data_IF_710349013153
#
_entry.id   IF_710349013153
#
_cell.length_a   1.000
_cell.length_b   1.000
_cell.length_c   1.000
_cell.angle_alpha   90.00
_cell.angle_beta   90.00
_cell.angle_gamma   90.00
#
_symmetry.space_group_name_H-M   'P 1'
#
loop_
_entity.id
_entity.type
_entity.pdbx_description
1 polymer ?
#
# COMPACT_ATOMS: atom_id res chain seq x y z
N UNK A 1 6.75 -21.25 -29.85
CA UNK A 1 6.81 -19.56 -29.23
C UNK A 1 7.70 -19.12 -28.70
N UNK A 2 8.92 -18.39 -29.22
CA UNK A 2 10.17 -18.13 -28.58
C UNK A 2 9.80 -17.12 -27.19
N UNK A 3 10.72 -17.00 -26.22
CA UNK A 3 10.58 -16.31 -25.37
C UNK A 3 10.92 -14.68 -26.12
N UNK A 4 10.56 -13.75 -25.28
CA UNK A 4 10.77 -12.65 -25.88
C UNK A 4 12.29 -12.02 -25.27
N UNK A 5 13.14 -11.41 -26.03
CA UNK A 5 14.14 -11.28 -25.65
C UNK A 5 14.17 -9.79 -24.63
N UNK A 6 14.85 -10.23 -23.13
CA UNK A 6 15.10 -9.27 -22.24
C UNK A 6 16.33 -8.73 -22.21
N UNK A 7 16.06 -7.15 -22.22
CA UNK A 7 17.43 -6.50 -21.88
C UNK A 7 18.05 -6.81 -21.33
N UNK A 8 19.57 -6.98 -21.38
CA UNK A 8 20.50 -6.72 -19.96
C UNK A 8 20.02 -6.26 -18.56
N UNK A 9 19.58 -4.49 -19.05
CA UNK A 9 19.41 -3.32 -18.34
C UNK A 9 18.21 -3.88 -17.32
N UNK A 10 17.24 -4.78 -17.55
CA UNK A 10 16.01 -5.11 -17.25
C UNK A 10 15.77 -4.58 -15.76
N UNK A 11 16.83 -6.08 -15.45
CA UNK A 11 16.86 -6.06 -13.85
C UNK A 11 17.22 -5.09 -12.89
N UNK A 12 18.20 -4.62 -13.47
CA UNK A 12 18.39 -2.86 -12.69
C UNK A 12 17.49 -2.03 -12.49
N UNK A 13 17.29 -1.67 -14.28
CA UNK A 13 16.04 -0.73 -13.78
C UNK A 13 14.81 -1.26 -13.40
N UNK A 14 14.12 -2.15 -13.29
CA UNK A 14 13.05 -2.79 -12.80
C UNK A 14 13.20 -2.56 -11.03
N UNK A 15 14.50 -3.12 -10.55
CA UNK A 15 14.85 -2.82 -9.29
C UNK A 15 14.97 -1.49 -8.48
N UNK A 16 15.27 -0.59 -9.50
CA UNK A 16 15.52 1.10 -9.35
C UNK A 16 14.20 1.29 -9.19
N UNK A 17 13.21 1.39 -10.21
CA UNK A 17 11.71 0.95 -9.61
C UNK A 17 10.86 0.84 -8.68
N UNK A 18 11.03 -0.47 -8.52
CA UNK A 18 10.61 -1.00 -7.23
C UNK A 18 11.11 -0.05 -5.77
N UNK A 19 12.44 0.02 -5.86
CA UNK A 19 12.79 0.80 -4.76
C UNK A 19 12.37 2.19 -5.00
N UNK A 20 12.31 3.05 -5.50
CA UNK A 20 12.10 4.36 -5.91
C UNK A 20 10.13 4.20 -4.98
N UNK A 21 9.58 3.30 -5.76
CA UNK A 21 8.13 2.78 -5.78
C UNK A 21 7.81 2.52 -3.73
N UNK A 22 8.89 1.91 -3.35
CA UNK A 22 9.08 1.49 -1.89
C UNK A 22 9.22 2.86 -1.55
N UNK A 23 9.71 3.37 -1.83
CA UNK A 23 10.13 4.59 -0.62
C UNK A 23 8.87 5.59 -0.47
N UNK A 24 8.67 5.78 -1.84
CA UNK A 24 7.21 7.22 -1.93
C UNK A 24 6.31 6.31 -1.19
N UNK A 25 5.63 4.71 -1.19
CA UNK A 25 4.79 4.26 -0.12
C UNK A 25 5.03 4.29 1.51
N UNK A 26 6.37 3.71 1.84
CA UNK A 26 7.08 4.46 3.15
C UNK A 26 6.66 5.69 3.52
N UNK A 27 7.04 6.86 2.21
CA UNK A 27 6.54 8.24 2.86
C UNK A 27 4.85 8.69 3.13
N UNK A 28 4.30 7.98 2.08
CA UNK A 28 2.48 8.23 1.84
C UNK A 28 2.13 7.50 3.41
N UNK A 29 2.26 6.18 3.60
CA UNK A 29 1.73 5.63 4.46
C UNK A 29 2.57 6.09 6.18
N UNK A 30 3.77 6.81 5.98
CA UNK A 30 4.13 7.00 7.49
C UNK A 30 3.51 9.10 7.51
N UNK A 31 3.17 9.56 6.45
CA UNK A 31 2.86 10.94 6.46
C UNK A 31 1.33 10.53 6.97
N UNK A 32 0.70 9.63 7.09
CA UNK A 32 -0.44 8.88 7.25
C UNK A 32 -0.62 8.72 9.19
N UNK A 33 0.83 8.74 9.73
CA UNK A 33 1.17 8.39 11.03
C UNK A 33 1.01 6.69 11.05
N UNK A 34 1.16 6.17 10.53
CA UNK A 34 0.85 4.56 10.40
C UNK A 34 2.33 4.25 10.69
N UNK A 35 2.46 3.02 11.36
CA UNK A 35 3.52 2.50 12.11
C UNK A 35 4.49 1.15 10.38
N UNK A 36 5.27 2.36 9.45
CA UNK A 36 5.91 1.33 8.89
C UNK A 36 7.26 1.87 8.73
N UNK A 37 8.24 0.05 8.26
CA UNK A 37 9.27 0.14 7.99
C UNK A 37 9.69 -0.05 6.80
N UNK A 38 11.16 0.76 6.17
CA UNK A 38 11.41 0.66 5.14
C UNK A 38 12.41 -0.77 4.91
N UNK A 39 11.68 -1.58 3.89
CA UNK A 39 11.63 -2.76 3.71
C UNK A 39 13.30 -2.98 2.99
N UNK A 40 14.11 -4.00 3.32
CA UNK A 40 15.37 -3.83 2.67
C UNK A 40 15.56 -5.70 1.89
N UNK A 41 14.46 -5.56 0.77
CA UNK A 41 13.97 -6.53 -0.16
C UNK A 41 12.55 -6.89 -0.12
N UNK A 42 12.48 -7.05 -1.81
CA UNK A 42 11.17 -7.53 -2.01
C UNK A 42 9.94 -6.23 -2.59
N UNK A 43 9.27 -6.22 -2.87
CA UNK A 43 8.29 -5.15 -3.32
C UNK A 43 6.98 -5.06 -2.71
N UNK A 44 7.37 -5.24 -1.54
CA UNK A 44 5.77 -5.26 -0.54
C UNK A 44 6.15 -3.90 0.89
N UNK A 45 5.73 -3.15 1.26
CA UNK A 45 5.78 -2.63 2.82
C UNK A 45 4.87 -2.93 3.32
N UNK A 46 5.01 -3.57 4.61
CA UNK A 46 4.34 -3.59 5.74
C UNK A 46 3.93 -2.17 6.49
N UNK A 47 2.61 -1.96 6.72
CA UNK A 47 2.02 -1.14 7.61
C UNK A 47 1.54 -1.57 9.26
N UNK A 48 1.54 -1.11 9.74
CA UNK A 48 1.13 -0.90 11.61
C UNK A 48 -0.02 -0.63 11.22
N UNK A 49 -1.59 -0.56 11.04
CA UNK A 49 -2.47 0.26 11.35
C UNK A 49 -3.47 0.08 12.68
N UNK A 50 -2.66 -0.81 13.49
CA UNK A 50 -3.72 -0.81 15.14
C UNK A 50 -4.37 0.17 15.47
N UNK A 51 -3.21 1.37 16.01
CA UNK A 51 -3.80 2.67 16.26
C UNK A 51 -4.85 3.15 15.56
N UNK A 52 -4.50 3.51 14.17
CA UNK A 52 -6.13 3.76 13.70
C UNK A 52 -7.03 2.92 13.74
N UNK A 53 -6.98 1.71 13.29
CA UNK A 53 -8.02 1.00 13.47
C UNK A 53 -9.27 1.06 14.28
N UNK A 54 -8.32 1.18 15.93
CA UNK A 54 -9.58 1.70 16.98
C UNK A 54 -10.29 2.68 16.78
N UNK A 55 -9.35 3.97 15.99
CA UNK A 55 -10.33 5.19 16.00
C UNK A 55 -11.45 4.82 14.88
N UNK A 56 -11.25 4.05 14.21
CA UNK A 56 -12.59 3.39 13.07
C UNK A 56 -13.64 2.99 13.59
N UNK A 57 -14.75 2.80 13.12
CA UNK A 57 -16.02 1.70 13.55
C UNK A 57 -15.24 0.00 12.69
N UNK A 58 -14.67 -0.23 12.19
CA UNK A 58 -14.04 -1.44 11.56
C UNK A 58 -14.02 -2.54 12.86
N UNK A 59 -14.56 -2.99 12.54
CA UNK A 59 -14.28 -4.76 13.34
C UNK A 59 -12.72 -5.22 13.61
N UNK A 60 -12.25 -4.92 12.28
CA UNK A 60 -10.65 -5.61 11.90
C UNK A 60 -10.00 -5.35 10.42
N UNK A 61 -8.76 -5.64 10.10
CA UNK A 61 -8.04 -4.87 9.19
C UNK A 61 -8.61 -4.84 7.45
N UNK A 62 -9.24 -6.54 7.48
CA UNK A 62 -10.14 -7.01 6.36
C UNK A 62 -10.72 -6.13 6.22
N UNK A 63 -11.88 -5.88 7.22
CA UNK A 63 -13.44 -4.81 6.64
C UNK A 63 -13.02 -3.67 6.30
N UNK A 64 -12.01 -3.54 7.03
CA UNK A 64 -11.46 -2.00 6.57
C UNK A 64 -10.57 -1.59 5.01
N UNK A 65 -9.88 -2.64 5.00
CA UNK A 65 -9.30 -2.80 3.34
C UNK A 65 -10.58 -3.02 2.55
N UNK A 66 -11.35 -3.86 2.70
CA UNK A 66 -12.49 -4.11 1.69
C UNK A 66 -13.42 -2.76 1.71
N UNK A 67 -13.70 -1.77 2.85
CA UNK A 67 -14.10 -0.47 2.78
C UNK A 67 -13.30 0.31 1.87
N UNK A 68 -12.01 0.71 1.80
CA UNK A 68 -11.59 1.14 1.47
C UNK A 68 -11.22 1.18 -0.18
N UNK A 69 -11.35 -0.28 -0.31
CA UNK A 69 -11.38 -0.19 -1.98
C UNK A 69 -12.83 -0.12 -2.46
N UNK A 70 -14.11 -0.21 -1.56
CA UNK A 70 -15.31 0.39 -2.29
C UNK A 70 -15.54 1.45 -2.47
N UNK A 71 -14.54 2.48 -1.21
CA UNK A 71 -14.41 3.70 -1.38
C UNK A 71 -13.82 4.60 -2.36
N UNK A 72 -12.50 4.57 -2.50
CA UNK A 72 -11.88 4.70 -3.21
C UNK A 72 -10.75 4.10 -3.92
N UNK A 73 -11.10 3.03 -4.31
CA UNK A 73 -10.78 2.16 -5.59
C UNK A 73 -9.10 1.69 -4.70
N UNK A 74 -8.70 1.72 -3.85
CA UNK A 74 -7.24 1.34 -3.55
C UNK A 74 -7.29 -0.23 -2.62
N UNK A 75 -7.09 -1.68 -3.21
CA UNK A 75 -7.04 -2.66 -2.83
C UNK A 75 -5.53 -2.41 -1.98
N UNK A 76 -5.93 -2.77 -0.61
CA UNK A 76 -4.74 -3.33 0.12
C UNK A 76 -4.71 -4.40 0.94
N UNK A 77 -3.64 -5.64 0.75
CA UNK A 77 -3.73 -6.84 1.16
C UNK A 77 -3.49 -7.14 3.11
N UNK A 78 -4.98 -7.54 3.82
CA UNK A 78 -4.89 -7.71 5.35
C UNK A 78 -4.09 -8.54 5.45
N UNK A 79 -3.64 -8.19 6.88
CA UNK A 79 -2.61 -8.92 7.43
C UNK A 79 -3.02 -10.35 8.09
N UNK A 80 -4.15 -10.49 8.22
CA UNK A 80 -5.59 -11.54 8.77
C UNK A 80 -4.80 -13.14 7.16
N UNK A 81 -4.74 -12.51 6.28
CA UNK A 81 -3.97 -13.64 5.64
C UNK A 81 -2.74 -14.12 5.53
N UNK A 82 -1.80 -13.56 6.32
CA UNK A 82 -0.61 -13.64 6.86
C UNK A 82 -0.16 -14.22 8.75
N UNK A 83 -1.62 -14.34 9.16
CA UNK A 83 -1.84 -14.42 10.56
C UNK A 83 -1.09 -13.03 11.50
N UNK A 84 -1.13 -12.26 10.78
CA UNK A 84 -0.71 -10.72 11.14
C UNK A 84 -1.86 -9.89 11.61
N UNK A 85 -2.96 -10.16 12.22
CA UNK A 85 -3.85 -9.02 12.56
C UNK A 85 -3.62 -8.03 12.46
N UNK A 86 -4.47 -6.46 12.32
CA UNK A 86 -3.72 -5.32 12.58
C UNK A 86 -2.56 -4.69 11.71
N UNK A 87 -2.29 -5.55 11.00
CA UNK A 87 -1.06 -4.95 9.57
C UNK A 87 -1.93 -4.85 8.04
N UNK A 88 -1.60 -4.28 7.13
CA UNK A 88 -1.78 -4.35 5.58
C UNK A 88 -0.21 -4.51 5.31
N UNK A 89 -0.13 -4.88 3.78
CA UNK A 89 0.64 -5.15 3.42
C UNK A 89 0.31 -4.39 1.97
N UNK A 90 0.85 -3.33 1.37
CA UNK A 90 0.77 -2.71 -0.09
C UNK A 90 1.74 -3.14 -0.73
N UNK A 91 1.59 -3.22 -2.13
CA UNK A 91 2.64 -3.21 -3.01
C UNK A 91 2.74 -2.02 -3.88
N UNK A 92 4.52 -2.28 -4.47
CA UNK A 92 5.62 -1.14 -5.00
C UNK A 92 5.31 -1.42 -6.97
N UNK A 93 4.36 -2.74 -7.05
CA UNK A 93 4.43 -3.05 -8.30
C UNK A 93 2.86 -2.87 -9.02
N UNK A 94 3.06 -2.46 -10.67
CA UNK A 94 1.54 -1.56 -10.74
C UNK A 94 2.21 -1.92 -12.17
N UNK A 95 1.35 -2.37 -13.38
CA UNK A 95 1.35 -2.24 -14.91
C UNK A 95 2.17 -1.12 -15.58
N UNK A 96 1.31 0.23 -15.72
CA UNK A 96 2.25 1.13 -15.95
C UNK A 96 2.52 1.97 -14.94
N UNK A 97 3.25 3.21 -14.94
CA UNK A 97 3.62 4.48 -14.33
C UNK A 97 2.51 5.13 -13.68
N UNK A 98 1.77 5.49 -15.02
CA UNK A 98 0.71 6.50 -14.59
C UNK A 98 -0.47 5.76 -14.00
N UNK A 99 -0.94 4.35 -13.79
CA UNK A 99 -1.53 3.23 -12.82
C UNK A 99 -1.33 3.15 -11.59
N UNK A 100 0.83 4.05 -10.82
CA UNK A 100 1.14 3.81 -9.84
C UNK A 100 0.93 5.06 -9.34
N UNK A 101 1.25 6.39 -10.29
CA UNK A 101 1.07 7.81 -9.82
C UNK A 101 -0.48 8.11 -9.41
N UNK A 102 -1.50 7.16 -10.12
CA UNK A 102 -3.22 7.49 -9.59
C UNK A 102 -3.40 7.11 -8.29
N UNK A 103 -2.54 5.57 -7.87
CA UNK A 103 -2.64 4.96 -6.73
C UNK A 103 -2.37 5.31 -5.61
N UNK A 104 -0.80 5.93 -5.41
CA UNK A 104 -0.56 6.11 -4.87
C UNK A 104 -1.15 8.08 -4.85
N UNK A 105 -1.56 8.90 -4.94
CA UNK A 105 -2.20 9.97 -4.83
C UNK A 105 -3.77 9.33 -4.34
N UNK A 106 -4.26 8.64 -4.55
CA UNK A 106 -5.75 8.12 -4.10
C UNK A 106 -5.81 7.45 -2.95
N UNK A 107 -4.51 6.52 -2.59
CA UNK A 107 -4.13 6.30 -1.19
C UNK A 107 -3.92 7.08 -0.50
N UNK A 108 -2.87 8.50 -0.71
CA UNK A 108 -2.69 9.66 0.32
C UNK A 108 -4.23 10.20 0.50
N UNK A 109 -4.45 10.47 -0.18
CA UNK A 109 -6.21 11.12 0.20
C UNK A 109 -7.09 10.12 0.66
N UNK A 110 -7.34 9.05 0.63
CA UNK A 110 -7.67 8.18 1.45
C UNK A 110 -7.83 7.76 3.05
N UNK A 111 -5.72 8.10 3.15
CA UNK A 111 -5.42 7.84 4.15
C UNK A 111 -5.13 9.34 5.28
N UNK A 112 -5.88 10.19 4.49
CA UNK A 112 -5.74 11.84 4.97
C UNK A 112 -7.37 11.35 5.62
N UNK A 113 -8.07 11.00 5.03
CA UNK A 113 -9.67 10.39 5.81
C UNK A 113 -9.66 10.02 6.51
N UNK A 114 -9.24 8.96 6.42
CA UNK A 114 -8.81 8.10 7.68
C UNK A 114 -7.62 8.52 9.24
N UNK A 115 -7.16 9.54 8.67
CA UNK A 115 -6.65 10.05 10.33
C UNK A 115 -7.30 11.26 10.79
N UNK A 116 -7.97 12.15 10.08
CA UNK A 116 -8.91 13.06 10.34
C UNK A 116 -10.44 12.26 11.11
N UNK A 117 -10.75 11.22 11.38
CA UNK A 117 -12.04 10.48 12.78
C UNK A 117 -13.23 11.12 12.17
N UNK A 118 -13.43 11.38 10.78
CA UNK A 118 -14.96 11.86 10.45
C UNK A 118 -15.52 10.37 9.09
N UNK A 119 -16.29 9.72 10.17
CA UNK A 119 -17.15 8.90 9.68
C UNK A 119 -18.38 10.20 9.23
N UNK A 120 -18.20 9.83 7.91
CA UNK A 120 -19.51 10.50 7.06
C UNK A 120 -20.00 9.27 7.20
N UNK A 121 -21.26 9.93 8.23
CA UNK A 121 -22.37 9.12 8.18
C UNK A 121 -23.19 9.34 7.20
#
# INVERSE_FOLDING_TARGET
>A
ISAPMVPPSFVQEAGRRVRNRLDELVTVLADAGLGVHSPQGGFYVWADVRSRLATTGHSDTATWCADLARRHGIGLWPGEDYLAPGWVRASAVACADSDWESALYRLGTALRSFIDGRNSK
#
